data_IF_115935437321
#
_entry.id   IF_115935437321
#
_cell.length_a   1.000
_cell.length_b   1.000
_cell.length_c   1.000
_cell.angle_alpha   90.00
_cell.angle_beta   90.00
_cell.angle_gamma   90.00
#
_symmetry.space_group_name_H-M   'P 1'
#
loop_
_entity.id
_entity.type
_entity.pdbx_description
1 polymer ?
#
# COMPACT_ATOMS: atom_id res chain seq x y z
N UNK A 1 -20.09 34.72 21.09
CA UNK A 1 -21.18 35.13 21.26
C UNK A 1 -21.89 36.28 21.01
N UNK A 2 -23.37 36.42 20.73
CA UNK A 2 -24.38 37.31 20.08
C UNK A 2 -24.23 38.23 20.80
N UNK A 3 -23.83 39.40 20.35
CA UNK A 3 -23.68 40.76 20.46
C UNK A 3 -25.08 41.33 20.15
N UNK A 4 -25.92 41.19 18.80
CA UNK A 4 -27.25 42.16 18.76
C UNK A 4 -28.28 41.59 17.85
N UNK A 5 -29.19 41.32 17.51
CA UNK A 5 -29.75 40.60 16.79
C UNK A 5 -31.18 41.80 16.43
N UNK A 6 -30.68 42.11 15.22
CA UNK A 6 -32.30 43.22 14.36
C UNK A 6 -33.09 42.60 13.29
N UNK A 7 -34.69 42.95 13.74
CA UNK A 7 -35.53 42.24 12.79
C UNK A 7 -36.34 43.29 12.19
N UNK A 8 -36.63 42.77 11.03
CA UNK A 8 -37.41 44.06 10.49
C UNK A 8 -38.63 43.00 9.41
N UNK A 9 -39.75 43.86 9.56
CA UNK A 9 -41.15 43.46 8.99
C UNK A 9 -40.80 41.92 8.71
N UNK A 10 -41.77 41.40 10.21
CA UNK A 10 -41.52 39.79 10.76
C UNK A 10 -42.56 39.91 11.77
N UNK A 11 -43.46 38.94 11.46
CA UNK A 11 -45.11 38.76 12.07
C UNK A 11 -45.40 40.61 11.74
N UNK A 12 -45.73 40.47 13.57
CA UNK A 12 -46.47 41.84 14.32
C UNK A 12 -45.03 42.56 14.13
N UNK A 13 -43.89 42.72 13.78
CA UNK A 13 -42.69 43.75 14.45
C UNK A 13 -42.49 44.30 13.01
N UNK A 14 -42.66 45.60 13.16
CA UNK A 14 -42.25 46.31 12.53
C UNK A 14 -40.96 46.29 11.84
N UNK A 15 -39.58 47.00 13.48
CA UNK A 15 -38.95 47.18 13.47
C UNK A 15 -38.15 46.26 15.03
N UNK A 16 -37.55 45.63 15.65
CA UNK A 16 -36.51 45.79 16.81
C UNK A 16 -35.33 45.28 16.82
N UNK A 17 -34.88 46.02 17.53
CA UNK A 17 -33.17 45.72 17.95
C UNK A 17 -33.09 45.11 19.23
N UNK A 18 -32.14 44.48 19.39
CA UNK A 18 -31.89 43.75 20.71
C UNK A 18 -30.49 43.47 20.97
N UNK A 19 -29.63 43.73 21.79
CA UNK A 19 -28.56 44.33 22.70
C UNK A 19 -28.24 43.32 23.71
N UNK A 20 -27.13 41.92 23.38
CA UNK A 20 -27.13 41.17 24.22
C UNK A 20 -25.86 41.38 25.05
N UNK A 21 -25.81 41.41 26.39
CA UNK A 21 -24.98 41.07 27.44
C UNK A 21 -24.53 39.76 27.52
N UNK A 22 -22.97 39.73 28.16
CA UNK A 22 -22.08 38.73 28.27
C UNK A 22 -23.57 37.67 29.61
N UNK A 23 -23.12 36.39 29.70
CA UNK A 23 -23.89 35.81 31.06
C UNK A 23 -25.15 35.75 30.93
N UNK A 24 -26.03 36.07 31.50
CA UNK A 24 -27.80 35.65 31.37
C UNK A 24 -28.71 36.33 30.82
N UNK A 25 -29.01 36.15 30.16
CA UNK A 25 -30.40 37.45 29.96
C UNK A 25 -31.48 36.50 29.86
N UNK A 26 -32.92 37.05 30.39
CA UNK A 26 -34.16 37.09 30.66
C UNK A 26 -35.07 37.97 29.81
N UNK A 27 -35.47 37.37 29.30
CA UNK A 27 -36.49 37.96 28.22
C UNK A 27 -37.90 37.71 29.08
N UNK A 28 -38.96 38.80 29.36
CA UNK A 28 -39.97 38.73 30.34
C UNK A 28 -41.27 39.56 29.20
N UNK A 29 -42.74 39.50 29.64
CA UNK A 29 -43.61 40.19 29.34
C UNK A 29 -44.48 39.61 29.60
N UNK A 30 -45.91 40.48 29.14
CA UNK A 30 -47.09 39.62 29.63
C UNK A 30 -47.86 38.91 28.37
N UNK A 31 -47.74 38.61 27.14
CA UNK A 31 -47.71 37.52 26.41
C UNK A 31 -46.62 36.79 25.77
N UNK A 32 -46.80 35.38 25.47
CA UNK A 32 -45.52 34.35 25.38
C UNK A 32 -45.01 34.92 23.63
N UNK A 33 -46.01 35.86 22.72
CA UNK A 33 -46.20 35.73 21.29
C UNK A 33 -44.87 36.76 20.93
N UNK A 34 -44.11 37.46 22.03
CA UNK A 34 -43.22 38.31 21.68
C UNK A 34 -41.89 37.49 22.03
N UNK A 35 -41.68 36.76 22.80
CA UNK A 35 -40.53 35.53 22.91
C UNK A 35 -39.89 34.75 21.47
N UNK A 36 -41.83 34.07 21.15
CA UNK A 36 -41.75 33.10 20.25
C UNK A 36 -40.61 33.69 19.24
N UNK A 37 -41.95 35.29 18.81
CA UNK A 37 -41.25 35.48 17.63
C UNK A 37 -39.69 36.00 17.53
N UNK A 38 -38.85 36.24 18.65
CA UNK A 38 -37.65 36.32 18.74
C UNK A 38 -36.71 35.29 18.54
N UNK A 39 -36.83 34.02 19.25
CA UNK A 39 -36.66 33.01 19.27
C UNK A 39 -36.89 31.92 17.66
N UNK A 40 -38.10 32.65 17.22
CA UNK A 40 -37.92 32.71 15.58
C UNK A 40 -37.00 32.92 14.39
N UNK A 41 -37.19 34.21 14.67
CA UNK A 41 -35.97 35.16 14.01
C UNK A 41 -34.83 34.56 14.29
N UNK A 42 -34.09 34.58 15.81
CA UNK A 42 -32.80 33.54 15.66
C UNK A 42 -32.46 32.56 15.11
N UNK A 43 -34.20 31.46 14.68
CA UNK A 43 -33.73 30.32 14.04
C UNK A 43 -33.66 30.86 12.38
N UNK A 44 -34.40 31.78 11.94
CA UNK A 44 -34.63 32.06 10.53
C UNK A 44 -32.77 32.78 10.27
N UNK A 45 -32.18 33.46 11.05
CA UNK A 45 -30.89 34.24 10.53
C UNK A 45 -29.94 32.74 11.00
N UNK A 46 -30.02 31.97 11.80
CA UNK A 46 -29.24 31.02 11.76
C UNK A 46 -29.48 29.56 10.51
N UNK A 47 -30.23 30.33 9.70
CA UNK A 47 -30.63 29.67 8.33
C UNK A 47 -31.64 28.14 8.44
N UNK A 48 -32.66 27.99 9.37
CA UNK A 48 -33.61 27.48 9.10
C UNK A 48 -34.65 27.73 8.01
N UNK A 49 -35.77 26.80 8.16
CA UNK A 49 -36.69 26.88 6.34
C UNK A 49 -37.43 27.47 7.90
N UNK A 50 -38.10 28.96 6.80
CA UNK A 50 -39.07 29.68 6.94
C UNK A 50 -40.60 29.42 6.31
N UNK A 51 -41.56 29.14 7.34
CA UNK A 51 -42.74 28.73 6.90
C UNK A 51 -43.11 30.19 5.76
N UNK A 52 -44.63 29.90 5.18
CA UNK A 52 -45.42 30.47 4.44
C UNK A 52 -45.60 31.48 5.39
N UNK A 53 -46.33 33.00 5.11
CA UNK A 53 -46.97 33.80 6.29
C UNK A 53 -46.04 35.28 6.76
N UNK A 54 -44.56 34.72 6.91
CA UNK A 54 -43.59 35.32 7.73
C UNK A 54 -43.34 36.26 7.69
N UNK A 55 -43.84 37.42 6.65
CA UNK A 55 -43.23 38.64 6.10
C UNK A 55 -44.79 39.31 6.48
N UNK A 56 -44.73 40.39 7.21
CA UNK A 56 -45.47 41.41 7.72
C UNK A 56 -46.33 41.66 7.06
N UNK A 57 -47.76 41.85 7.00
CA UNK A 57 -49.06 42.55 6.03
C UNK A 57 -48.47 43.52 5.87
N UNK A 58 -48.57 44.07 4.39
CA UNK A 58 -48.23 44.59 3.86
C UNK A 58 -46.29 45.40 3.09
N UNK A 59 -45.71 44.27 3.36
CA UNK A 59 -44.58 44.57 3.35
C UNK A 59 -44.03 43.68 2.09
N UNK A 60 -42.89 44.09 1.69
CA UNK A 60 -42.43 42.78 0.12
C UNK A 60 -41.24 42.47 0.96
N UNK A 61 -40.67 42.49 2.13
CA UNK A 61 -39.92 41.69 2.66
C UNK A 61 -39.17 41.67 4.05
N UNK A 62 -38.73 40.56 4.78
CA UNK A 62 -39.06 40.65 6.21
C UNK A 62 -36.84 40.38 6.26
N UNK A 63 -36.40 41.15 7.29
CA UNK A 63 -34.53 40.78 7.28
C UNK A 63 -34.40 40.73 8.33
N UNK A 64 -33.47 39.93 8.88
CA UNK A 64 -32.74 39.07 10.05
C UNK A 64 -31.23 39.68 10.16
N UNK A 65 -30.60 40.03 11.03
CA UNK A 65 -29.09 40.65 11.13
C UNK A 65 -28.76 40.44 12.75
N UNK A 66 -28.08 39.31 12.57
CA UNK A 66 -27.08 39.04 14.12
C UNK A 66 -25.70 39.30 13.96
N UNK A 67 -25.09 39.73 14.86
CA UNK A 67 -23.58 40.03 14.74
C UNK A 67 -23.41 39.06 16.15
N UNK A 68 -21.93 38.43 16.09
CA UNK A 68 -21.59 37.56 16.26
C UNK A 68 -19.46 38.07 16.84
N UNK A 69 -19.59 38.04 18.40
CA UNK A 69 -18.25 37.95 18.93
C UNK A 69 -17.79 36.38 18.15
N UNK A 70 -16.87 36.66 17.53
CA UNK A 70 -16.15 35.24 17.22
C UNK A 70 -14.73 35.03 17.63
N UNK A 71 -13.98 36.02 18.19
CA UNK A 71 -12.83 36.07 18.42
C UNK A 71 -12.30 34.81 19.78
N UNK A 72 -13.00 33.86 20.52
CA UNK A 72 -12.51 32.62 20.87
C UNK A 72 -12.92 31.65 20.60
N UNK A 73 -13.79 31.83 19.16
CA UNK A 73 -14.23 30.23 18.86
C UNK A 73 -13.20 30.08 17.62
N UNK A 74 -12.48 29.43 17.80
CA UNK A 74 -11.22 29.40 16.79
C UNK A 74 -11.93 28.39 15.45
N UNK A 75 -12.78 27.66 16.09
CA UNK A 75 -13.54 26.57 14.93
C UNK A 75 -14.26 27.30 13.95
N UNK A 76 -14.92 28.23 14.89
CA UNK A 76 -15.38 29.41 13.52
C UNK A 76 -14.92 29.76 12.79
N UNK A 77 -13.73 30.63 13.09
CA UNK A 77 -13.26 31.02 12.67
C UNK A 77 -11.97 30.51 11.54
N UNK A 78 -11.31 29.28 11.93
CA UNK A 78 -11.04 28.37 10.51
C UNK A 78 -12.34 27.96 9.70
N UNK A 79 -13.95 28.45 10.10
CA UNK A 79 -14.50 27.65 8.71
C UNK A 79 -14.29 28.60 8.11
N UNK A 80 -14.69 30.33 8.83
CA UNK A 80 -14.57 31.51 7.85
C UNK A 80 -13.57 31.64 6.80
N UNK A 81 -12.23 31.45 7.09
CA UNK A 81 -11.35 31.19 6.64
C UNK A 81 -11.09 30.25 5.44
N UNK A 82 -11.30 29.30 5.47
CA UNK A 82 -11.72 28.39 4.73
C UNK A 82 -12.56 28.94 3.50
N UNK A 83 -13.83 29.14 3.66
CA UNK A 83 -14.84 29.59 2.77
C UNK A 83 -14.49 30.95 2.63
N UNK A 84 -13.70 31.92 2.75
CA UNK A 84 -13.02 33.13 2.38
C UNK A 84 -14.27 34.02 2.67
N UNK A 85 -14.86 33.95 3.90
CA UNK A 85 -15.41 34.54 4.44
C UNK A 85 -15.41 35.17 5.76
N UNK A 86 -14.25 35.51 6.12
CA UNK A 86 -13.51 35.79 7.51
C UNK A 86 -13.37 37.68 7.37
N UNK A 87 -13.83 38.21 8.74
CA UNK A 87 -14.07 39.07 8.80
C UNK A 87 -13.36 39.56 10.15
N UNK A 88 -12.10 39.67 10.44
CA UNK A 88 -11.56 39.69 12.14
C UNK A 88 -12.01 38.90 12.87
N UNK A 89 -12.84 39.42 14.31
CA UNK A 89 -12.72 38.98 15.38
C UNK A 89 -14.45 39.11 15.12
N UNK A 90 -15.25 39.73 14.32
CA UNK A 90 -17.28 39.69 13.71
C UNK A 90 -17.37 38.60 12.92
N UNK A 91 -18.64 38.35 12.71
CA UNK A 91 -19.46 37.64 12.62
C UNK A 91 -20.92 38.14 12.28
N UNK A 92 -21.10 39.00 11.17
CA UNK A 92 -22.33 38.88 10.83
C UNK A 92 -22.86 38.10 10.34
N UNK A 93 -24.40 37.53 10.50
CA UNK A 93 -25.56 36.93 9.76
C UNK A 93 -26.51 37.56 9.56
N UNK A 94 -26.77 37.50 8.19
CA UNK A 94 -27.80 38.38 7.53
C UNK A 94 -28.98 37.58 6.97
N UNK A 95 -30.17 37.22 7.02
CA UNK A 95 -31.28 36.91 6.02
C UNK A 95 -32.67 38.03 5.54
N UNK A 96 -32.93 37.92 4.46
CA UNK A 96 -34.02 38.54 3.55
C UNK A 96 -35.00 37.56 2.83
N UNK A 97 -35.64 37.65 3.65
CA UNK A 97 -37.21 36.72 3.02
C UNK A 97 -38.45 37.60 2.52
N UNK A 98 -38.55 37.40 1.20
CA UNK A 98 -38.82 38.02 -0.01
C UNK A 98 -40.67 37.77 0.25
N UNK A 99 -42.02 38.83 0.12
CA UNK A 99 -43.29 38.02 0.04
C UNK A 99 -43.59 36.29 -0.45
N UNK A 100 -42.59 36.71 -1.59
CA UNK A 100 -42.78 35.56 -2.96
C UNK A 100 -42.56 34.25 -2.11
N UNK A 101 -41.40 34.10 -0.93
CA UNK A 101 -40.76 32.60 -0.40
C UNK A 101 -39.20 32.84 -1.29
N UNK A 102 -39.07 33.77 -2.02
CA UNK A 102 -37.07 33.52 -2.13
C UNK A 102 -37.19 34.23 -1.03
N UNK A 103 -35.34 33.50 -0.56
CA UNK A 103 -34.62 33.99 0.55
C UNK A 103 -33.26 34.08 0.40
N UNK A 104 -32.58 35.11 0.39
CA UNK A 104 -31.03 35.43 0.43
C UNK A 104 -30.53 35.12 1.74
N UNK A 105 -29.52 34.78 1.89
CA UNK A 105 -28.61 34.64 3.01
C UNK A 105 -26.91 35.43 2.94
N UNK A 106 -26.42 36.11 3.65
CA UNK A 106 -25.27 36.56 3.59
C UNK A 106 -24.56 36.37 4.82
N UNK A 107 -22.79 36.47 4.57
CA UNK A 107 -22.27 35.54 6.16
C UNK A 107 -20.73 36.79 5.57
N UNK A 108 -21.10 37.76 6.78
CA UNK A 108 -19.89 38.98 6.68
C UNK A 108 -20.26 40.09 5.15
N UNK A 109 -21.02 40.58 4.92
CA UNK A 109 -21.73 41.42 3.19
C UNK A 109 -21.36 40.28 2.51
N UNK A 110 -21.13 38.53 2.30
CA UNK A 110 -21.18 37.87 1.58
C UNK A 110 -22.24 37.03 1.05
N UNK A 111 -22.86 37.03 0.06
CA UNK A 111 -24.44 36.47 -0.60
C UNK A 111 -23.52 34.67 -0.35
N UNK A 112 -24.45 33.78 0.34
CA UNK A 112 -24.12 32.39 0.63
C UNK A 112 -25.12 31.20 0.38
N UNK A 113 -24.99 30.60 0.17
CA UNK A 113 -26.30 29.42 0.15
C UNK A 113 -26.90 29.11 1.62
N UNK A 114 -27.98 28.84 1.56
CA UNK A 114 -28.54 28.73 3.06
C UNK A 114 -27.81 27.52 3.88
N UNK A 115 -27.51 26.58 3.14
CA UNK A 115 -26.48 25.24 3.69
C UNK A 115 -25.27 25.95 4.63
N UNK A 116 -24.38 26.95 4.05
CA UNK A 116 -23.30 27.63 4.42
C UNK A 116 -23.95 28.27 5.63
N UNK A 117 -25.09 29.10 5.82
CA UNK A 117 -25.60 29.89 6.96
C UNK A 117 -26.22 28.80 8.26
N UNK A 118 -26.44 27.49 7.63
CA UNK A 118 -26.89 26.56 8.53
C UNK A 118 -25.44 25.82 9.26
N UNK A 119 -24.81 25.77 8.36
CA UNK A 119 -23.74 25.42 8.87
C UNK A 119 -22.49 26.04 9.95
N UNK A 120 -22.43 27.46 9.70
CA UNK A 120 -22.39 28.37 10.47
C UNK A 120 -22.84 28.54 11.50
N UNK A 121 -24.27 28.74 11.32
CA UNK A 121 -25.19 28.93 12.64
C UNK A 121 -24.98 28.11 13.70
N UNK A 122 -25.27 26.52 13.16
CA UNK A 122 -25.21 25.51 14.28
C UNK A 122 -23.49 25.71 15.11
N UNK A 123 -22.80 26.23 14.75
CA UNK A 123 -21.74 26.24 15.32
C UNK A 123 -21.55 27.50 16.13
N UNK A 124 -22.16 28.66 16.01
CA UNK A 124 -22.47 29.66 16.97
C UNK A 124 -23.34 29.82 17.51
N UNK A 125 -24.26 29.11 17.53
CA UNK A 125 -25.95 29.25 18.91
C UNK A 125 -26.41 27.88 18.49
N UNK A 126 -26.42 27.36 20.08
CA UNK A 126 -27.29 26.04 20.26
C UNK A 126 -28.90 26.79 21.07
N UNK A 127 -29.82 26.44 20.02
CA UNK A 127 -31.37 26.93 20.69
C UNK A 127 -32.61 25.18 21.25
N UNK A 128 -32.58 25.45 22.60
CA UNK A 128 -33.74 24.81 22.99
C UNK A 128 -35.13 24.68 23.03
N UNK A 129 -35.84 24.07 22.76
CA UNK A 129 -37.11 24.39 22.22
C UNK A 129 -38.30 23.11 21.52
N UNK A 130 -39.32 23.58 21.33
CA UNK A 130 -40.29 22.30 20.93
C UNK A 130 -40.10 22.02 19.62
N UNK A 131 -39.27 22.82 18.59
CA UNK A 131 -38.95 22.64 16.95
C UNK A 131 -37.24 22.10 17.14
N UNK A 132 -36.53 22.21 18.32
CA UNK A 132 -35.20 22.30 18.58
C UNK A 132 -34.67 21.08 19.67
N UNK A 133 -34.03 20.12 18.47
CA UNK A 133 -33.45 18.84 20.16
C UNK A 133 -32.18 18.47 18.76
N UNK A 134 -31.76 18.80 17.92
CA UNK A 134 -31.06 17.97 17.19
C UNK A 134 -29.42 18.29 17.79
N UNK A 135 -29.27 19.04 18.22
CA UNK A 135 -27.57 18.38 18.43
C UNK A 135 -27.15 17.57 19.68
N UNK A 136 -28.10 17.61 20.83
CA UNK A 136 -27.94 16.58 22.05
C UNK A 136 -28.24 14.98 21.69
N UNK A 137 -29.77 15.39 20.63
CA UNK A 137 -30.22 14.07 20.06
C UNK A 137 -28.82 13.02 18.87
N UNK A 138 -27.88 13.26 18.48
CA UNK A 138 -26.71 13.06 17.54
C UNK A 138 -25.68 12.26 18.67
N UNK A 139 -25.55 11.34 18.27
CA UNK A 139 -24.70 10.39 19.12
C UNK A 139 -23.57 10.77 19.54
N UNK A 140 -22.95 11.49 18.56
CA UNK A 140 -21.53 11.88 18.23
C UNK A 140 -21.44 12.68 19.18
N UNK A 141 -22.49 14.12 19.67
CA UNK A 141 -22.22 14.83 20.24
C UNK A 141 -22.32 14.24 22.24
N UNK A 142 -23.35 13.11 22.28
CA UNK A 142 -23.52 12.82 23.56
C UNK A 142 -22.15 12.07 23.80
N UNK A 143 -21.73 11.08 22.41
CA UNK A 143 -20.65 10.49 22.94
C UNK A 143 -19.24 11.55 23.59
N UNK A 144 -19.08 12.67 22.71
CA UNK A 144 -18.02 13.90 23.44
C UNK A 144 -18.74 14.56 24.00
N UNK A 145 -19.96 14.68 24.98
CA UNK A 145 -20.32 15.02 26.27
C UNK A 145 -19.81 14.23 27.52
N UNK A 146 -20.30 12.94 26.94
CA UNK A 146 -19.52 11.56 28.19
C UNK A 146 -18.00 11.58 28.04
N UNK A 147 -17.27 11.90 27.12
CA UNK A 147 -16.21 11.51 26.95
C UNK A 147 -15.57 13.07 27.80
N UNK A 148 -16.08 14.17 27.71
CA UNK A 148 -15.73 15.39 28.98
C UNK A 148 -16.06 14.92 30.09
N UNK A 149 -17.06 14.63 30.18
CA UNK A 149 -17.53 14.35 31.83
C UNK A 149 -16.64 13.45 32.50
N UNK A 150 -16.35 12.69 31.91
CA UNK A 150 -15.16 11.87 31.80
C UNK A 150 -13.71 11.36 32.05
N UNK A 151 -13.72 12.62 31.78
CA UNK A 151 -12.33 13.18 31.66
C UNK A 151 -11.59 11.47 30.48
N UNK A 152 -11.93 11.77 29.23
CA UNK A 152 -11.65 10.58 28.81
C UNK A 152 -11.20 10.84 27.15
N UNK A 153 -10.76 12.38 26.93
CA UNK A 153 -10.44 12.55 25.57
C UNK A 153 -9.15 12.04 25.47
N UNK A 154 -8.39 12.05 26.20
CA UNK A 154 -6.18 11.32 25.92
C UNK A 154 -6.91 9.70 25.92
N UNK A 155 -7.70 9.53 26.04
CA UNK A 155 -7.88 7.80 26.06
C UNK A 155 -8.47 7.97 24.60
N UNK A 156 -9.32 8.30 24.35
CA UNK A 156 -10.22 8.72 22.92
C UNK A 156 -8.92 8.71 21.84
N UNK A 157 -8.27 10.22 22.02
CA UNK A 157 -6.85 9.88 21.19
C UNK A 157 -5.89 9.16 20.55
N UNK A 158 -5.58 8.28 21.81
CA UNK A 158 -5.09 7.35 21.38
C UNK A 158 -5.54 6.26 20.99
N UNK A 159 -7.02 6.06 21.45
CA UNK A 159 -7.95 4.82 20.50
C UNK A 159 -7.93 5.14 19.16
N UNK A 160 -7.97 6.39 18.85
CA UNK A 160 -7.82 6.96 17.47
C UNK A 160 -6.68 6.56 16.56
N UNK A 161 -5.47 7.11 17.07
CA UNK A 161 -3.92 6.89 16.95
C UNK A 161 -3.94 5.40 16.96
N UNK A 162 -4.20 4.24 17.44
CA UNK A 162 -4.03 3.35 17.23
C UNK A 162 -5.01 2.46 16.10
N UNK A 163 -6.20 2.78 15.85
CA UNK A 163 -6.70 2.54 15.06
C UNK A 163 -6.26 2.92 13.51
N UNK A 164 -6.07 4.27 13.31
CA UNK A 164 -5.57 4.37 12.27
C UNK A 164 -4.13 4.00 11.87
N UNK A 165 -3.23 3.70 12.51
CA UNK A 165 -2.14 2.79 12.34
C UNK A 165 -2.61 1.27 11.77
N UNK A 166 -3.34 0.40 12.94
CA UNK A 166 -4.18 -0.71 12.09
C UNK A 166 -4.74 -0.74 10.41
N UNK A 167 -5.83 -0.08 10.68
CA UNK A 167 -6.13 0.71 9.03
C UNK A 167 -5.07 0.72 8.17
N UNK A 168 -4.12 1.59 8.03
CA UNK A 168 -3.29 1.87 7.58
C UNK A 168 -2.63 0.43 7.04
N UNK A 169 -1.98 -0.57 8.54
CA UNK A 169 -1.17 -1.71 7.73
C UNK A 169 -2.00 -2.56 7.25
N UNK A 170 -3.92 -2.76 7.48
CA UNK A 170 -4.44 -3.29 7.20
C UNK A 170 -5.21 -2.84 5.60
N UNK A 171 -4.94 -2.03 5.38
CA UNK A 171 -4.83 -1.55 4.00
C UNK A 171 -3.60 -1.58 3.04
N UNK A 172 -2.30 -1.64 2.99
CA UNK A 172 -1.27 -2.21 3.02
C UNK A 172 -1.31 -3.90 2.61
N UNK A 173 -1.90 -4.30 3.75
CA UNK A 173 -1.99 -5.98 3.23
C UNK A 173 -3.22 -6.29 2.65
N UNK A 174 -4.01 -5.74 2.41
CA UNK A 174 -5.13 -5.94 1.60
C UNK A 174 -4.60 -6.16 0.05
N UNK A 175 -4.00 -4.78 -0.18
CA UNK A 175 -3.23 -4.32 -1.44
C UNK A 175 -2.35 -5.64 -1.59
N UNK A 176 -1.36 -6.19 -0.71
CA UNK A 176 -0.33 -7.34 -0.97
C UNK A 176 -1.02 -8.10 -1.20
N UNK A 177 -2.26 -8.63 -0.69
CA UNK A 177 -2.78 -10.03 -0.83
C UNK A 177 -3.50 -10.11 -2.13
N UNK A 178 -4.39 -9.06 -2.89
CA UNK A 178 -4.76 -8.86 -3.47
C UNK A 178 -3.90 -8.65 -5.31
N UNK A 179 -2.63 -8.26 -5.02
CA UNK A 179 -1.65 -8.55 -6.00
C UNK A 179 -0.88 -9.74 -5.87
N UNK A 180 -1.20 -10.65 -4.90
CA UNK A 180 -0.24 -12.14 -4.35
C UNK A 180 -0.87 -13.44 -4.85
N UNK A 181 -2.78 -13.13 -5.40
CA UNK A 181 -3.50 -14.37 -5.59
C UNK A 181 -2.40 -15.68 -6.09
N UNK A 182 -1.97 -15.28 -7.20
CA UNK A 182 -1.05 -16.35 -8.08
C UNK A 182 0.29 -16.73 -7.58
N UNK A 183 0.98 -15.76 -6.52
CA UNK A 183 2.44 -15.99 -5.93
C UNK A 183 2.85 -17.14 -5.77
N UNK A 184 1.77 -17.67 -4.68
CA UNK A 184 2.20 -19.03 -4.39
C UNK A 184 2.49 -20.48 -5.13
N UNK A 185 1.44 -20.41 -6.40
CA UNK A 185 1.71 -21.17 -7.25
C UNK A 185 3.10 -20.76 -8.28
N UNK A 186 3.28 -19.38 -8.08
CA UNK A 186 4.48 -19.14 -9.35
C UNK A 186 5.74 -19.59 -8.58
N UNK A 187 5.59 -19.40 -7.49
CA UNK A 187 6.68 -19.92 -6.47
C UNK A 187 7.33 -21.27 -6.43
N UNK A 188 6.00 -21.42 -6.20
CA UNK A 188 6.15 -23.75 -6.46
C UNK A 188 7.14 -24.10 -7.67
N UNK A 189 6.14 -23.19 -8.82
CA UNK A 189 6.67 -23.74 -10.22
C UNK A 189 8.16 -23.37 -10.43
N UNK A 190 8.49 -22.09 -10.03
CA UNK A 190 9.66 -21.28 -9.94
C UNK A 190 11.12 -22.12 -9.27
N UNK A 191 10.48 -22.56 -7.72
CA UNK A 191 10.95 -23.34 -7.38
C UNK A 191 11.48 -24.98 -8.16
N UNK A 192 10.53 -25.63 -8.15
CA UNK A 192 10.79 -26.70 -9.32
C UNK A 192 11.87 -26.19 -10.47
N UNK A 193 11.62 -25.50 -10.79
CA UNK A 193 12.36 -25.39 -12.27
C UNK A 193 13.86 -25.30 -11.82
N UNK A 194 14.21 -24.49 -11.19
CA UNK A 194 14.85 -24.32 -10.23
C UNK A 194 16.04 -25.11 -10.03
N UNK A 195 14.93 -25.71 -9.40
CA UNK A 195 16.21 -27.10 -8.56
C UNK A 195 16.35 -28.70 -9.53
N UNK A 196 14.84 -28.57 -10.44
CA UNK A 196 15.63 -29.49 -11.72
C UNK A 196 17.46 -29.04 -12.58
N UNK A 197 17.06 -28.06 -12.64
CA UNK A 197 18.28 -27.19 -13.07
C UNK A 197 19.77 -27.29 -12.08
N UNK A 198 19.57 -26.75 -10.66
CA UNK A 198 20.73 -27.38 -9.65
C UNK A 198 20.83 -28.81 -9.71
N UNK A 199 19.62 -29.47 -10.39
CA UNK A 199 20.60 -31.33 -9.94
C UNK A 199 20.94 -31.36 -11.07
N UNK A 200 21.20 -30.73 -12.07
CA UNK A 200 21.48 -31.01 -13.51
C UNK A 200 23.06 -30.77 -13.65
N UNK A 201 23.60 -29.63 -12.65
CA UNK A 201 24.89 -29.39 -12.35
C UNK A 201 25.71 -28.97 -13.60
N UNK A 202 25.42 -27.92 -14.71
CA UNK A 202 26.46 -27.70 -15.59
C UNK A 202 26.94 -26.68 -14.94
N UNK A 203 28.33 -27.70 -15.10
CA UNK A 203 29.78 -26.83 -15.26
C UNK A 203 29.92 -25.21 -16.43
N UNK A 204 30.81 -24.26 -16.01
CA UNK A 204 31.17 -23.19 -16.90
C UNK A 204 31.97 -24.07 -18.42
N UNK A 205 31.06 -24.34 -19.42
CA UNK A 205 31.98 -24.52 -20.92
C UNK A 205 32.23 -26.05 -20.59
N UNK A 206 31.08 -27.11 -19.98
CA UNK A 206 31.00 -28.02 -19.95
C UNK A 206 30.50 -28.69 -21.26
N UNK A 207 29.57 -27.95 -22.00
CA UNK A 207 28.80 -28.61 -22.99
C UNK A 207 30.13 -28.10 -24.21
N UNK A 208 30.34 -27.28 -23.95
CA UNK A 208 31.07 -27.33 -25.24
C UNK A 208 33.04 -27.87 -25.15
N UNK A 209 33.06 -28.66 -24.43
CA UNK A 209 34.08 -29.51 -23.85
C UNK A 209 33.59 -31.17 -24.28
N UNK A 210 32.29 -31.38 -24.20
CA UNK A 210 31.70 -32.44 -24.29
C UNK A 210 31.53 -33.26 -25.53
N UNK A 211 31.09 -31.28 -26.25
CA UNK A 211 30.70 -31.66 -27.65
C UNK A 211 32.14 -31.89 -28.48
N UNK A 212 33.04 -31.07 -27.95
CA UNK A 212 34.40 -31.31 -28.80
C UNK A 212 35.17 -33.01 -28.42
N UNK A 213 34.64 -33.64 -26.95
CA UNK A 213 35.27 -34.97 -26.73
C UNK A 213 34.06 -36.11 -27.65
N UNK A 214 33.03 -35.64 -27.63
CA UNK A 214 32.60 -36.08 -28.59
C UNK A 214 32.73 -36.38 -30.04
N UNK A 215 33.08 -35.23 -30.40
CA UNK A 215 33.72 -35.42 -32.22
C UNK A 215 34.87 -36.04 -32.11
N UNK A 216 35.76 -36.35 -30.90
CA UNK A 216 37.07 -36.89 -31.32
C UNK A 216 36.23 -38.63 -30.74
N UNK A 217 35.97 -38.78 -30.06
CA UNK A 217 35.19 -40.39 -29.79
C UNK A 217 34.77 -40.71 -31.03
N UNK A 218 33.76 -40.34 -31.35
CA UNK A 218 33.06 -40.41 -32.48
C UNK A 218 34.13 -40.71 -33.88
N UNK A 219 34.79 -40.00 -33.77
CA UNK A 219 35.91 -40.70 -35.38
C UNK A 219 37.59 -40.90 -34.76
N UNK A 220 37.56 -41.55 -33.57
CA UNK A 220 38.76 -41.70 -33.00
C UNK A 220 38.74 -43.13 -33.95
N UNK A 221 38.20 -44.56 -34.27
CA UNK A 221 38.34 -45.15 -35.28
C UNK A 221 38.92 -45.13 -36.56
N UNK A 222 38.30 -44.01 -37.37
CA UNK A 222 39.27 -43.66 -38.52
C UNK A 222 40.31 -42.43 -38.14
N UNK A 223 40.50 -42.01 -37.09
CA UNK A 223 41.58 -41.17 -37.09
C UNK A 223 42.87 -42.26 -36.71
N UNK A 224 42.78 -43.47 -35.54
CA UNK A 224 43.31 -44.35 -35.46
C UNK A 224 43.59 -45.27 -36.84
N UNK A 225 43.29 -45.32 -37.41
CA UNK A 225 43.18 -45.83 -38.62
C UNK A 225 43.80 -45.58 -39.82
N UNK A 226 43.73 -44.33 -40.22
CA UNK A 226 44.44 -42.88 -41.19
C UNK A 226 45.75 -42.72 -40.52
N UNK A 227 46.18 -42.52 -38.88
CA UNK A 227 47.58 -42.40 -38.31
C UNK A 227 48.34 -43.61 -38.72
N UNK A 228 47.66 -44.85 -38.39
CA UNK A 228 48.22 -46.16 -38.85
C UNK A 228 48.82 -46.54 -40.16
N UNK A 229 47.70 -45.52 -40.96
CA UNK A 229 48.19 -45.30 -42.33
C UNK A 229 49.32 -44.85 -42.48
N UNK A 230 49.24 -43.48 -41.89
CA UNK A 230 50.72 -42.09 -42.34
C UNK A 230 52.00 -42.68 -41.63
N UNK A 231 51.68 -43.70 -40.52
CA UNK A 231 53.40 -44.02 -39.98
C UNK A 231 53.77 -45.13 -40.34
N UNK A 232 52.85 -46.13 -40.78
CA UNK A 232 53.04 -46.83 -42.34
C UNK A 232 54.24 -46.55 -43.30
N UNK A 233 53.72 -45.52 -43.77
CA UNK A 233 54.48 -44.26 -44.73
C UNK A 233 55.68 -43.94 -43.92
N UNK A 234 55.12 -43.32 -43.28
CA UNK A 234 56.84 -42.60 -42.65
C UNK A 234 57.80 -43.17 -42.15
N UNK A 235 57.13 -44.20 -41.59
CA UNK A 235 58.47 -44.88 -40.31
C UNK A 235 57.91 -46.35 -40.37
N UNK A 236 56.71 -46.91 -40.46
CA UNK A 236 56.82 -48.09 -39.72
C UNK A 236 56.83 -49.45 -40.98
N UNK A 237 56.75 -49.14 -41.98
CA UNK A 237 57.04 -50.18 -43.14
C UNK A 237 58.80 -50.35 -43.16
N UNK A 238 59.24 -51.85 -42.97
CA UNK A 238 60.26 -52.26 -43.05
C UNK A 238 61.10 -52.47 -44.78
N UNK A 239 59.99 -52.36 -45.75
CA UNK A 239 60.22 -52.56 -46.75
C UNK A 239 60.97 -51.11 -47.37
N UNK A 240 60.18 -49.83 -47.39
CA UNK A 240 60.06 -48.67 -47.49
C UNK A 240 59.53 -47.74 -47.10
N UNK A 241 60.04 -46.54 -46.41
CA UNK A 241 59.84 -45.67 -45.78
C UNK A 241 60.36 -44.28 -45.92
N UNK A 242 59.11 -42.90 -46.34
CA UNK A 242 59.88 -41.77 -46.28
C UNK A 242 61.26 -41.58 -45.34
N UNK A 243 61.30 -41.91 -43.95
CA UNK A 243 62.41 -41.46 -43.03
C UNK A 243 63.65 -42.55 -44.13
N UNK A 244 63.61 -43.92 -44.31
CA UNK A 244 64.71 -44.67 -44.72
C UNK A 244 65.04 -44.12 -46.36
N UNK A 245 64.07 -43.59 -47.05
CA UNK A 245 64.19 -43.34 -48.21
C UNK A 245 65.17 -41.94 -48.19
N UNK A 246 64.75 -41.56 -46.92
CA UNK A 246 65.35 -39.13 -47.18
C UNK A 246 66.74 -39.83 -46.70
N UNK A 247 66.67 -40.68 -46.18
CA UNK A 247 68.01 -40.65 -44.99
C UNK A 247 69.08 -41.32 -45.89
N UNK A 248 68.74 -42.48 -46.81
CA UNK A 248 69.69 -42.99 -48.11
C UNK A 248 69.78 -41.82 -49.36
N UNK A 249 68.91 -40.91 -49.61
CA UNK A 249 69.23 -39.82 -50.56
C UNK A 249 70.18 -39.00 -49.88
N UNK A 250 70.10 -38.48 -48.53
CA UNK A 250 71.01 -37.76 -47.80
C UNK A 250 72.37 -38.33 -47.71
N UNK A 251 72.82 -39.86 -47.64
CA UNK A 251 74.02 -40.39 -47.86
C UNK A 251 74.35 -40.32 -48.86
N UNK A 252 73.70 -39.99 -50.22
CA UNK A 252 74.53 -40.30 -51.13
C UNK A 252 74.35 -39.22 -51.96
N UNK A 253 73.53 -37.78 -51.47
CA UNK A 253 74.37 -36.53 -52.05
C UNK A 253 75.32 -36.09 -51.06
N UNK A 254 75.56 -36.58 -49.88
CA UNK A 254 76.62 -36.58 -48.82
C UNK A 254 77.97 -36.64 -49.14
N UNK A 255 77.57 -37.91 -49.82
CA UNK A 255 78.88 -38.75 -50.70
C UNK A 255 79.41 -37.77 -51.53
N UNK A 256 78.30 -37.21 -52.41
CA UNK A 256 78.90 -36.27 -53.51
C UNK A 256 79.13 -34.95 -53.20
N UNK A 257 78.88 -34.61 -52.20
CA UNK A 257 79.35 -32.85 -51.47
C UNK A 257 80.57 -33.27 -51.35
N UNK A 258 81.14 -34.04 -50.90
CA UNK A 258 82.80 -34.20 -51.09
C UNK A 258 83.73 -34.43 -52.29
N UNK A 259 82.81 -34.57 -53.51
CA UNK A 259 83.02 -34.05 -54.73
C UNK A 259 82.87 -32.46 -54.94
N UNK A 260 81.86 -32.28 -54.95
CA UNK A 260 81.31 -30.88 -55.62
C UNK A 260 80.77 -30.37 -54.38
N UNK A 261 81.62 -28.93 -53.80
CA UNK A 261 80.66 -28.14 -52.85
C UNK A 261 79.59 -27.57 -53.15
N UNK A 262 79.18 -27.18 -54.15
CA UNK A 262 77.91 -26.76 -54.92
C UNK A 262 76.50 -27.51 -54.27
N UNK A 263 76.67 -28.75 -53.85
CA UNK A 263 75.65 -29.67 -53.09
C UNK A 263 75.41 -29.61 -51.91
N UNK A 264 76.70 -28.99 -51.44
CA UNK A 264 76.51 -28.60 -49.64
C UNK A 264 74.89 -27.77 -49.11
N UNK A 265 74.29 -27.04 -50.22
CA UNK A 265 72.86 -26.71 -49.70
C UNK A 265 71.94 -27.51 -49.60
N UNK A 266 72.13 -28.55 -51.05
CA UNK A 266 70.78 -29.47 -51.44
C UNK A 266 71.15 -30.53 -50.04
N UNK A 267 72.12 -30.98 -49.39
CA UNK A 267 72.60 -31.56 -47.72
C UNK A 267 72.05 -31.11 -46.90
N UNK A 268 71.92 -29.71 -46.87
CA UNK A 268 71.17 -29.20 -45.24
C UNK A 268 69.77 -29.24 -45.69
N UNK A 269 69.29 -29.28 -46.46
CA UNK A 269 67.80 -29.13 -47.31
C UNK A 269 67.17 -30.87 -46.62
N UNK A 270 68.42 -31.89 -47.01
CA UNK A 270 67.78 -33.35 -46.91
C UNK A 270 67.68 -33.11 -45.50
N UNK A 271 68.79 -32.69 -44.59
CA UNK A 271 69.04 -33.01 -43.41
C UNK A 271 67.80 -32.33 -42.51
N UNK A 272 67.43 -31.29 -42.66
CA UNK A 272 66.14 -30.87 -42.07
C UNK A 272 65.05 -31.43 -42.56
N UNK A 273 64.92 -31.99 -44.06
CA UNK A 273 63.62 -32.72 -44.26
C UNK A 273 63.50 -33.75 -43.49
N UNK A 274 64.72 -34.62 -43.03
CA UNK A 274 64.79 -35.74 -42.04
C UNK A 274 64.77 -35.27 -40.62
N UNK A 275 64.98 -34.07 -39.89
CA UNK A 275 64.41 -34.03 -39.42
C UNK A 275 62.96 -33.41 -38.80
N UNK A 276 62.44 -33.11 -39.58
CA UNK A 276 60.97 -32.84 -39.46
C UNK A 276 60.25 -33.55 -39.50
N UNK A 277 60.39 -34.65 -40.80
CA UNK A 277 59.55 -35.97 -40.86
C UNK A 277 59.94 -36.97 -39.57
N UNK A 278 61.24 -37.19 -38.86
CA UNK A 278 61.51 -37.11 -37.42
C UNK A 278 60.49 -37.15 -36.64
N UNK A 279 60.55 -35.62 -36.43
CA UNK A 279 59.53 -34.85 -35.42
C UNK A 279 57.57 -35.13 -35.81
N UNK A 280 57.34 -34.98 -37.17
CA UNK A 280 56.12 -35.39 -37.64
C UNK A 280 55.88 -36.73 -37.12
N UNK A 281 57.13 -37.40 -37.18
CA UNK A 281 56.41 -39.08 -37.01
C UNK A 281 56.57 -39.35 -35.63
N UNK A 282 57.38 -38.97 -34.18
CA UNK A 282 56.89 -38.67 -33.00
C UNK A 282 55.80 -38.54 -32.83
N UNK A 283 55.29 -36.76 -33.28
CA UNK A 283 54.38 -36.68 -32.93
C UNK A 283 52.76 -37.35 -33.14
N UNK A 284 52.82 -37.88 -34.66
CA UNK A 284 51.79 -38.82 -34.76
C UNK A 284 52.02 -39.81 -33.86
N UNK A 285 52.72 -40.78 -33.47
CA UNK A 285 53.16 -42.16 -32.07
C UNK A 285 52.05 -41.24 -31.14
N UNK A 286 52.80 -39.77 -30.69
CA UNK A 286 52.10 -39.40 -29.50
C UNK A 286 50.93 -39.19 -29.52
N UNK A 287 50.42 -38.58 -30.80
CA UNK A 287 48.98 -38.45 -30.51
C UNK A 287 48.05 -40.11 -30.33
N UNK A 288 48.68 -40.25 -31.43
CA UNK A 288 47.91 -42.16 -31.74
C UNK A 288 47.74 -43.11 -30.04
N UNK A 289 48.95 -42.39 -29.53
CA UNK A 289 48.99 -43.20 -27.67
C UNK A 289 48.19 -42.13 -26.92
N UNK A 290 47.46 -41.19 -27.48
CA UNK A 290 46.55 -40.37 -26.59
C UNK A 290 44.89 -40.93 -27.13
N UNK A 291 44.94 -41.16 -28.34
CA UNK A 291 43.15 -41.69 -28.78
C UNK A 291 42.86 -42.71 -27.98
N UNK A 292 42.17 -42.60 -27.03
CA UNK A 292 41.28 -42.70 -25.94
C UNK A 292 40.44 -43.51 -26.63
N UNK A 293 39.96 -44.78 -27.05
CA UNK A 293 38.83 -45.40 -27.87
C UNK A 293 38.14 -46.20 -26.38
N UNK A 294 37.90 -45.37 -25.35
CA UNK A 294 37.04 -46.50 -24.12
C UNK A 294 35.69 -45.94 -24.49
N UNK A 295 34.81 -46.96 -24.92
CA UNK A 295 33.41 -47.32 -25.88
C UNK A 295 32.63 -46.61 -24.10
N UNK A 296 32.78 -47.12 -23.13
CA UNK A 296 32.23 -46.73 -21.50
C UNK A 296 31.90 -45.15 -21.65
N UNK A 297 33.31 -44.44 -21.63
CA UNK A 297 33.46 -43.10 -21.85
C UNK A 297 32.34 -42.37 -23.39
N UNK A 298 32.94 -42.58 -24.43
CA UNK A 298 31.75 -42.68 -25.30
C UNK A 298 29.85 -42.53 -25.16
N UNK A 299 29.59 -43.50 -24.28
CA UNK A 299 28.50 -43.49 -23.66
C UNK A 299 27.96 -42.72 -22.46
N UNK A 300 29.02 -42.49 -21.79
CA UNK A 300 29.03 -41.77 -20.48
C UNK A 300 28.39 -39.72 -20.90
N UNK A 301 29.67 -39.58 -22.22
CA UNK A 301 29.70 -38.44 -22.75
C UNK A 301 28.17 -37.88 -23.61
N UNK A 302 27.45 -39.17 -24.21
CA UNK A 302 26.35 -39.33 -25.03
C UNK A 302 25.08 -38.95 -23.94
N UNK A 303 24.79 -39.70 -22.96
CA UNK A 303 24.24 -39.70 -21.65
C UNK A 303 24.15 -38.57 -20.95
N UNK A 304 25.13 -37.90 -20.71
CA UNK A 304 25.23 -36.51 -20.20
C UNK A 304 24.68 -35.72 -21.10
N UNK A 305 25.22 -35.35 -22.43
CA UNK A 305 24.76 -34.56 -23.86
C UNK A 305 23.29 -34.57 -23.54
N UNK A 306 22.65 -35.97 -23.61
CA UNK A 306 20.82 -36.28 -23.71
C UNK A 306 20.16 -36.07 -22.57
N UNK A 307 21.00 -35.71 -20.90
CA UNK A 307 20.28 -35.34 -20.31
C UNK A 307 19.96 -33.59 -20.24
N UNK A 308 21.42 -33.30 -20.43
CA UNK A 308 20.96 -31.81 -21.13
C UNK A 308 20.33 -31.01 -21.69
N UNK A 309 20.37 -31.55 -22.77
CA UNK A 309 18.93 -31.51 -24.06
C UNK A 309 17.78 -31.63 -23.26
N UNK A 310 17.32 -33.09 -22.80
CA UNK A 310 16.18 -33.32 -22.61
C UNK A 310 15.40 -32.18 -21.32
N UNK A 311 16.55 -32.05 -20.36
CA UNK A 311 16.26 -30.66 -19.47
C UNK A 311 15.91 -28.97 -20.16
N UNK A 312 16.92 -28.81 -21.46
CA UNK A 312 16.78 -27.76 -22.48
C UNK A 312 15.40 -28.09 -23.43
N UNK A 313 15.25 -29.31 -23.57
CA UNK A 313 13.49 -28.97 -24.18
C UNK A 313 12.38 -28.96 -23.08
N UNK A 314 12.74 -29.07 -21.86
CA UNK A 314 11.66 -29.07 -20.76
C UNK A 314 11.25 -27.54 -20.75
N UNK A 315 12.56 -26.94 -21.06
CA UNK A 315 12.29 -25.36 -20.76
C UNK A 315 12.48 -24.49 -21.86
N UNK A 316 12.27 -25.50 -23.27
CA UNK A 316 12.32 -24.55 -24.59
C UNK A 316 13.56 -23.37 -24.95
N UNK A 317 14.77 -23.97 -24.15
CA UNK A 317 16.25 -23.23 -24.40
C UNK A 317 17.19 -23.54 -24.64
N UNK A 318 17.81 -23.17 -25.83
CA UNK A 318 19.22 -24.00 -26.36
C UNK A 318 19.86 -24.36 -25.13
N UNK A 319 20.66 -25.77 -24.86
CA UNK A 319 21.43 -26.45 -23.82
C UNK A 319 22.57 -25.02 -23.28
N UNK A 320 23.60 -24.37 -24.65
CA UNK A 320 24.50 -23.31 -24.35
C UNK A 320 23.50 -22.21 -23.70
N UNK A 321 22.37 -21.89 -23.44
CA UNK A 321 21.67 -20.66 -23.03
C UNK A 321 21.28 -21.61 -21.46
N UNK A 322 21.13 -22.50 -21.27
CA UNK A 322 20.85 -23.29 -19.93
C UNK A 322 21.35 -22.46 -18.39
N UNK A 323 22.36 -22.30 -18.55
CA UNK A 323 23.38 -21.41 -17.15
C UNK A 323 22.79 -20.32 -16.85
N UNK A 324 22.74 -19.38 -18.00
CA UNK A 324 22.14 -17.98 -18.32
C UNK A 324 21.10 -18.30 -18.14
N UNK A 325 19.42 -19.43 -18.08
CA UNK A 325 18.44 -19.21 -18.43
C UNK A 325 17.99 -19.61 -16.29
N UNK A 326 18.87 -20.77 -15.96
CA UNK A 326 19.03 -20.96 -14.28
C UNK A 326 18.89 -19.52 -13.70
N UNK A 327 19.80 -18.87 -13.92
CA UNK A 327 20.45 -18.25 -13.23
C UNK A 327 18.98 -16.64 -13.17
N UNK A 328 18.32 -16.29 -14.10
CA UNK A 328 17.12 -15.53 -14.54
C UNK A 328 16.09 -15.87 -13.73
N UNK A 329 15.86 -17.57 -13.64
CA UNK A 329 14.85 -18.15 -12.96
C UNK A 329 15.17 -17.82 -11.41
N UNK A 330 16.79 -17.70 -11.31
CA UNK A 330 17.16 -17.79 -9.61
C UNK A 330 16.52 -16.88 -9.23
N UNK A 331 16.67 -15.59 -9.81
CA UNK A 331 16.48 -13.99 -9.61
C UNK A 331 15.00 -13.92 -9.41
N UNK A 332 14.60 -14.61 -10.34
CA UNK A 332 12.78 -14.03 -10.16
C UNK A 332 11.97 -14.91 -8.72
N UNK A 333 12.83 -16.07 -8.42
CA UNK A 333 12.38 -16.63 -7.72
C UNK A 333 12.83 -16.26 -5.50
N UNK A 334 13.79 -15.98 -6.26
CA UNK A 334 14.47 -14.63 -4.76
C UNK A 334 13.69 -13.58 -5.06
N UNK A 335 13.44 -12.78 -5.60
CA UNK A 335 12.27 -11.66 -5.52
C UNK A 335 10.92 -12.06 -5.36
N UNK A 336 10.49 -12.89 -5.76
CA UNK A 336 9.11 -13.62 -5.51
C UNK A 336 9.41 -14.58 -3.84
N UNK A 337 10.09 -14.54 -3.38
CA UNK A 337 10.50 -14.97 -1.72
C UNK A 337 10.51 -13.92 -1.00
N UNK A 338 11.70 -12.63 -1.47
CA UNK A 338 11.72 -11.55 -0.67
C UNK A 338 10.57 -10.65 0.04
N UNK A 339 9.19 -10.58 -1.04
CA UNK A 339 8.23 -9.93 -1.14
C UNK A 339 6.96 -10.86 -0.03
N UNK A 340 7.03 -12.42 -0.49
CA UNK A 340 6.03 -13.17 0.63
C UNK A 340 7.06 -12.80 1.88
N UNK A 341 7.77 -12.70 2.12
CA UNK A 341 8.67 -11.94 3.60
C UNK A 341 8.15 -11.12 4.13
N UNK A 342 8.13 -10.06 3.00
CA UNK A 342 7.75 -9.03 3.49
C UNK A 342 6.03 -8.70 3.73
N UNK A 343 5.23 -9.79 3.06
CA UNK A 343 3.72 -9.82 3.26
C UNK A 343 3.82 -10.52 4.64
N UNK A 344 4.47 -11.66 5.01
CA UNK A 344 4.12 -12.43 6.30
C UNK A 344 4.78 -11.15 7.44
N UNK A 345 5.58 -10.55 7.22
CA UNK A 345 5.89 -9.26 7.96
C UNK A 345 5.07 -8.51 8.56
N UNK A 346 3.91 -7.90 7.38
CA UNK A 346 3.17 -6.72 7.40
C UNK A 346 1.58 -7.29 8.29
N UNK A 347 1.70 -9.00 7.79
CA UNK A 347 0.43 -9.54 8.69
C UNK A 347 0.79 -9.46 9.65
N UNK A 348 1.65 -9.96 10.35
CA UNK A 348 2.08 -9.86 11.58
C UNK A 348 1.76 -8.30 12.51
N UNK A 349 2.49 -8.07 11.46
CA UNK A 349 2.77 -5.79 12.24
C UNK A 349 1.03 -5.81 12.26
N UNK A 350 0.25 -5.78 11.13
CA UNK A 350 -1.47 -5.64 11.17
C UNK A 350 -2.30 -6.25 12.37
N UNK A 351 -1.93 -7.81 12.72
CA UNK A 351 -2.23 -8.40 13.89
C UNK A 351 -2.28 -7.81 15.10
N UNK A 352 -0.60 -7.62 15.68
CA UNK A 352 -0.32 -6.71 16.22
C UNK A 352 -1.00 -5.30 16.65
N UNK A 353 -0.57 -4.71 15.49
CA UNK A 353 -1.68 -3.39 15.47
C UNK A 353 -2.73 -3.61 16.19
N UNK A 354 -3.70 -4.83 15.65
CA UNK A 354 -5.16 -4.81 15.65
C UNK A 354 -5.29 -5.10 17.37
N UNK A 355 -4.27 -5.67 17.70
CA UNK A 355 -4.19 -6.06 19.44
C UNK A 355 -4.09 -5.11 20.27
N UNK A 356 -3.50 -4.30 19.72
CA UNK A 356 -3.46 -3.09 20.40
C UNK A 356 -4.18 -2.19 20.66
N UNK A 357 -4.73 -1.62 19.30
CA UNK A 357 -6.30 -1.26 19.44
C UNK A 357 -7.28 -1.44 19.95
N UNK A 358 -7.38 -2.98 20.05
CA UNK A 358 -8.33 -3.31 20.84
C UNK A 358 -8.33 -3.32 22.01
N UNK A 359 -7.11 -3.26 22.80
CA UNK A 359 -7.11 -3.16 23.94
C UNK A 359 -7.19 -1.67 24.60
N UNK A 360 -6.80 -0.99 23.98
CA UNK A 360 -6.93 0.46 23.87
C UNK A 360 -8.63 0.88 24.11
N UNK A 361 -9.42 0.12 22.81
CA UNK A 361 -10.38 0.33 22.54
C UNK A 361 -11.40 -0.14 24.07
N UNK A 362 -11.22 -1.21 24.41
CA UNK A 362 -11.74 -1.73 25.29
C UNK A 362 -11.64 -1.04 26.81
N UNK A 363 -10.27 -0.55 27.05
CA UNK A 363 -10.00 0.24 27.80
C UNK A 363 -10.85 1.64 28.03
N UNK A 364 -10.90 1.91 26.91
CA UNK A 364 -11.98 3.41 26.85
C UNK A 364 -13.45 2.92 27.09
N UNK A 365 -13.69 1.88 26.70
CA UNK A 365 -15.20 1.07 27.00
C UNK A 365 -15.83 1.22 28.13
N UNK A 366 -14.71 0.34 28.81
CA UNK A 366 -15.03 0.45 30.37
C UNK A 366 -14.93 2.05 30.69
N UNK A 367 -13.89 2.58 30.95
CA UNK A 367 -14.12 4.37 31.30
C UNK A 367 -15.44 4.82 30.62
N UNK A 368 -15.65 4.76 29.74
CA UNK A 368 -17.61 5.10 29.28
C UNK A 368 -18.34 4.91 29.99
N UNK A 369 -18.28 3.21 30.45
CA UNK A 369 -19.43 2.85 30.63
C UNK A 369 -19.46 3.31 32.50
N UNK A 370 -18.39 3.43 33.10
CA UNK A 370 -17.85 3.94 34.35
C UNK A 370 -18.81 5.26 34.69
N UNK A 371 -18.16 6.21 33.53
CA UNK A 371 -18.20 7.87 33.14
C UNK A 371 -20.23 7.40 32.97
N UNK A 372 -21.14 7.02 32.72
CA UNK A 372 -22.46 6.53 31.93
C UNK A 372 -23.10 6.57 33.28
N UNK A 373 -22.39 5.56 33.71
CA UNK A 373 -22.96 5.04 35.55
C UNK A 373 -23.32 6.28 36.41
N UNK A 374 -21.94 7.28 36.41
CA UNK A 374 -21.65 8.32 37.27
C UNK A 374 -22.80 9.66 36.92
N UNK A 375 -22.50 9.83 35.46
CA UNK A 375 -23.19 11.43 34.77
C UNK A 375 -24.98 10.46 34.64
N UNK A 376 -25.52 8.99 34.97
CA UNK A 376 -26.73 9.39 34.62
C UNK A 376 -27.22 9.31 36.37
N UNK A 377 -26.28 8.55 37.69
CA UNK A 377 -26.84 9.03 38.29
C UNK A 377 -26.72 10.58 38.98
N UNK A 378 -26.10 11.09 38.51
CA UNK A 378 -25.97 12.81 38.86
C UNK A 378 -27.11 13.29 38.05
N UNK A 379 -27.29 13.65 36.71
CA UNK A 379 -28.69 13.75 35.91
C UNK A 379 -30.08 13.60 36.66
N UNK A 380 -30.12 12.22 37.04
CA UNK A 380 -31.69 12.12 37.61
C UNK A 380 -31.33 12.46 39.12
N UNK A 381 -30.47 12.80 40.17
CA UNK A 381 -30.73 13.43 41.37
C UNK A 381 -30.79 15.17 40.88
N UNK A 382 -30.40 15.53 39.78
CA UNK A 382 -30.58 16.92 39.75
C UNK A 382 -32.04 17.05 38.82
N UNK A 383 -32.56 15.79 38.37
CA UNK A 383 -34.26 16.02 37.79
C UNK A 383 -35.50 15.70 38.45
N UNK A 384 -34.79 15.48 39.65
CA UNK A 384 -35.87 15.49 41.45
C UNK A 384 -36.03 16.92 41.34
N UNK A 385 -34.91 17.63 41.82
CA UNK A 385 -34.74 19.08 42.46
C UNK A 385 -35.51 20.05 40.95
N UNK A 386 -35.56 19.55 39.97
CA UNK A 386 -36.09 20.21 38.84
C UNK A 386 -37.35 19.88 38.80
N UNK A 387 -38.41 19.42 39.92
CA UNK A 387 -40.09 19.17 39.89
C UNK A 387 -40.18 18.08 39.06
N UNK A 388 -39.06 17.37 38.32
CA UNK A 388 -39.81 15.82 38.11
C UNK A 388 -39.49 14.60 38.98
N UNK A 389 -40.02 14.35 40.27
CA UNK A 389 -40.22 13.25 41.04
C UNK A 389 -39.91 12.10 40.60
N UNK A 390 -39.48 11.43 39.98
CA UNK A 390 -39.47 9.77 39.80
C UNK A 390 -39.21 9.66 37.50
N UNK A 391 -38.11 10.64 37.56
CA UNK A 391 -37.58 11.13 36.16
C UNK A 391 -36.21 9.99 36.73
N UNK A 392 -35.74 9.29 35.59
CA UNK A 392 -34.68 8.48 35.47
C UNK A 392 -34.47 9.09 34.41
N UNK A 393 -32.84 9.44 34.23
CA UNK A 393 -31.83 9.76 33.43
C UNK A 393 -30.78 8.14 32.96
N UNK A 394 -30.96 7.36 31.63
CA UNK A 394 -29.77 6.44 31.87
C UNK A 394 -29.04 7.25 30.26
N UNK A 395 -27.55 6.60 30.50
CA UNK A 395 -26.44 6.84 29.44
C UNK A 395 -26.06 5.14 29.14
N UNK A 396 -26.97 4.95 28.33
CA UNK A 396 -26.20 3.68 27.54
C UNK A 396 -25.26 3.67 26.73
N UNK A 397 -24.28 2.90 27.08
CA UNK A 397 -22.69 2.59 26.65
C UNK A 397 -23.07 1.15 25.77
N UNK A 398 -23.54 1.09 24.54
CA UNK A 398 -23.35 -0.29 24.12
C UNK A 398 -21.91 -0.95 23.18
N UNK A 399 -21.31 -1.81 23.48
CA UNK A 399 -20.31 -1.64 22.80
C UNK A 399 -19.90 -3.02 21.81
N UNK A 400 -19.40 -2.49 20.62
CA UNK A 400 -19.42 -3.61 19.46
C UNK A 400 -18.25 -4.05 19.47
N UNK A 401 -17.95 -5.28 18.86
CA UNK A 401 -17.26 -5.83 18.25
C UNK A 401 -15.57 -5.01 18.28
N UNK A 402 -14.32 -5.16 18.33
CA UNK A 402 -13.36 -4.60 18.02
C UNK A 402 -13.20 -4.83 16.42
N UNK A 403 -13.42 -5.91 16.00
CA UNK A 403 -13.16 -5.75 13.95
C UNK A 403 -14.06 -4.88 13.56
N UNK A 404 -15.29 -4.68 14.61
CA UNK A 404 -16.21 -3.82 13.61
C UNK A 404 -16.05 -2.00 14.53
N UNK A 405 -15.03 -2.31 15.14
CA UNK A 405 -14.62 -0.71 15.67
C UNK A 405 -14.47 0.55 14.77
N UNK A 406 -14.34 1.90 15.32
CA UNK A 406 -14.45 3.49 14.94
C UNK A 406 -12.91 3.68 15.45
N UNK A 407 -12.20 4.52 15.08
CA UNK A 407 -11.76 5.63 15.59
C UNK A 407 -12.27 6.17 16.78
N UNK A 408 -13.17 6.37 17.04
CA UNK A 408 -13.76 6.74 17.90
C UNK A 408 -14.16 5.69 19.44
N UNK A 409 -13.91 4.54 19.06
CA UNK A 409 -14.00 3.38 19.87
C UNK A 409 -15.08 2.61 19.40
N UNK A 410 -15.05 1.79 20.75
CA UNK A 410 -16.45 0.27 20.53
C UNK A 410 -17.92 0.89 20.38
N UNK A 411 -18.00 1.82 21.19
CA UNK A 411 -19.19 1.83 21.75
C UNK A 411 -20.33 3.15 21.26
N UNK A 412 -21.34 2.73 21.07
CA UNK A 412 -22.46 3.60 20.84
C UNK A 412 -23.02 4.08 22.28
N UNK A 413 -23.19 5.55 22.17
CA UNK A 413 -24.01 6.13 23.27
C UNK A 413 -25.24 6.50 22.75
N UNK A 414 -26.00 6.11 23.65
CA UNK A 414 -27.53 6.83 23.80
C UNK A 414 -27.69 6.73 25.21
N UNK A 415 -28.43 8.63 25.11
CA UNK A 415 -29.20 9.45 26.25
C UNK A 415 -30.50 8.75 25.94
N UNK A 416 -31.13 8.43 27.18
CA UNK A 416 -32.20 7.86 27.15
C UNK A 416 -33.22 8.25 28.94
N UNK A 417 -34.53 8.96 28.69
CA UNK A 417 -35.00 9.86 29.71
C UNK A 417 -36.37 9.28 29.98
N UNK A 418 -36.67 9.13 31.15
CA UNK A 418 -38.35 8.96 31.30
C UNK A 418 -38.52 10.02 32.44
N UNK A 419 -39.54 10.69 31.82
CA UNK A 419 -40.38 11.96 32.50
C UNK A 419 -41.32 11.35 33.73
N UNK A 420 -41.24 10.30 33.28
CA UNK A 420 -43.05 9.83 34.18
C UNK A 420 -42.85 8.41 34.58
N UNK A 421 -42.80 7.87 35.56
CA UNK A 421 -42.67 6.60 36.10
C UNK A 421 -44.02 5.79 35.34
N UNK A 422 -43.93 4.82 34.59
CA UNK A 422 -44.82 4.35 33.60
C UNK A 422 -44.54 4.58 32.26
N UNK A 423 -43.92 5.36 31.44
CA UNK A 423 -43.71 5.27 30.26
C UNK A 423 -42.39 4.91 29.80
N UNK A 424 -42.30 4.16 29.04
CA UNK A 424 -41.00 3.23 28.46
C UNK A 424 -40.30 4.31 27.75
#
# INVERSE_FOLDING_TARGET
>A
MLRSLQVRNFAIVDEAEIDFASGMTVLTGETGAGKSILVDALGLVLGERGGTGLVRSGTQRAEFSADFDIGRLENVRTWLRDNALDMDDDCVLRRVINSDGRSRAFINSTAVPLQSLKALGEMLLDIHGQHFHQSLSRRDVQRDLLDHFGKLLGQRDKTAAAFANWQSLAREYDELRAANADRSSRLELLTFQCQELESLAIADGEIAELKAEREILRNSGKLADNIGSALQVLSDNESANANSMIAEALRSVEALADLDVRLAPVVELLRDADIQLGEATDELRRYAASLDMDPLRAEEVEDRLDAIRSVARKHHVEPENLPRFAAELEQQRSSLEQAEERGAQIEQATEAAFAVYAKAARSLSKSRKSAASKLSQQVTAAMADLGMPGGRFVVRAEAHDAAAGKASGLDDIDYLITANPGQE
#
